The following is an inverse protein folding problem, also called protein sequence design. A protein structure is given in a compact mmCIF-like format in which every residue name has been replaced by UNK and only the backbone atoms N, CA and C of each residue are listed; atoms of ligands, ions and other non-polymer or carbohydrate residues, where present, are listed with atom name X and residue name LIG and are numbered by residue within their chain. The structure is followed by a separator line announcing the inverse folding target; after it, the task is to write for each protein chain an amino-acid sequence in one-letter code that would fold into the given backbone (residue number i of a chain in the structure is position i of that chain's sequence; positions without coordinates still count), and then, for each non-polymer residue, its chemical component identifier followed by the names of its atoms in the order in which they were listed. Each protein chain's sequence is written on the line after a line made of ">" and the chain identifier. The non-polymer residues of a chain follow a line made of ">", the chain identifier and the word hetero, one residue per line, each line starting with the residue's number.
data_IF_831785247350
#
_entry.id   IF_831785247350
#
_cell.length_a   1.000
_cell.length_b   1.000
_cell.length_c   1.000
_cell.angle_alpha   90.00
_cell.angle_beta   90.00
_cell.angle_gamma   90.00
#
_symmetry.space_group_name_H-M   'P 1'
#
loop_
_entity.id
_entity.type
_entity.pdbx_description
1 polymer ?
#
# COMPACT_ATOMS: atom_id res chain seq x y z
N UNK A 1 15.43 22.57 -8.76
CA UNK A 1 14.19 23.24 -7.96
C UNK A 1 13.69 22.11 -7.62
N UNK A 2 13.20 20.96 -8.44
CA UNK A 2 12.56 19.75 -7.25
C UNK A 2 13.14 19.14 -6.19
N UNK A 3 14.54 19.06 -6.82
CA UNK A 3 15.18 18.06 -5.55
C UNK A 3 15.49 18.60 -4.40
N UNK A 4 15.68 19.93 -4.50
CA UNK A 4 15.75 20.89 -3.24
C UNK A 4 14.38 20.82 -2.94
N UNK A 5 13.45 20.82 -3.32
CA UNK A 5 11.95 20.70 -2.51
C UNK A 5 12.09 19.34 -1.93
N UNK A 6 12.39 18.65 -2.64
CA UNK A 6 12.18 17.31 -1.87
C UNK A 6 13.22 17.25 -0.78
N UNK A 7 14.46 17.87 -0.70
CA UNK A 7 15.58 18.03 0.58
C UNK A 7 14.54 18.39 1.89
N UNK A 8 13.94 19.09 1.17
CA UNK A 8 13.21 20.49 2.21
C UNK A 8 12.31 19.32 3.06
N UNK A 9 11.50 19.73 1.92
CA UNK A 9 10.44 18.24 2.09
C UNK A 9 10.72 17.17 3.31
N UNK A 10 11.80 16.53 3.24
CA UNK A 10 12.21 15.52 4.43
C UNK A 10 12.86 15.46 5.34
N UNK A 11 13.38 16.97 5.40
CA UNK A 11 14.13 17.85 6.61
C UNK A 11 12.53 17.91 7.77
N UNK A 12 11.43 18.28 7.09
CA UNK A 12 10.69 18.79 7.74
C UNK A 12 9.46 17.98 8.17
N UNK A 13 9.87 16.53 7.75
CA UNK A 13 9.30 15.55 7.68
C UNK A 13 9.86 14.89 9.20
N UNK A 14 11.12 14.78 9.11
CA UNK A 14 12.26 14.97 10.57
C UNK A 14 11.87 15.49 11.46
N UNK A 15 11.57 16.62 11.15
CA UNK A 15 11.36 17.84 12.62
C UNK A 15 10.19 17.27 13.40
N UNK A 16 9.15 17.60 12.01
CA UNK A 16 7.26 17.07 12.50
C UNK A 16 7.69 15.70 13.37
N UNK A 17 8.19 14.23 13.06
CA UNK A 17 8.48 13.56 13.71
C UNK A 17 8.63 13.01 15.00
N UNK A 18 9.28 14.20 15.25
CA UNK A 18 9.99 14.51 16.19
C UNK A 18 9.12 14.77 17.66
N UNK A 19 7.87 15.46 17.16
CA UNK A 19 6.71 16.65 17.96
C UNK A 19 5.34 16.13 17.89
N UNK A 20 5.03 14.74 16.79
CA UNK A 20 3.96 14.20 16.07
C UNK A 20 3.74 13.00 16.80
N UNK A 21 2.50 13.28 17.59
CA UNK A 21 2.22 12.23 18.74
C UNK A 21 1.43 10.97 17.74
N UNK A 22 1.02 11.19 17.03
CA UNK A 22 0.17 9.79 16.34
C UNK A 22 0.37 10.52 14.86
N UNK A 23 0.84 9.81 13.60
CA UNK A 23 0.93 10.64 12.35
C UNK A 23 0.09 10.02 11.69
N UNK A 24 -1.22 9.13 12.02
CA UNK A 24 -1.72 8.33 11.37
C UNK A 24 -3.48 9.29 11.49
N UNK A 25 -3.24 10.35 12.52
CA UNK A 25 -4.49 11.32 12.05
C UNK A 25 -3.54 12.59 12.03
N UNK A 26 -2.43 12.92 12.03
CA UNK A 26 -1.82 14.21 11.91
C UNK A 26 -2.03 14.23 10.50
N UNK A 27 -2.52 15.85 10.19
CA UNK A 27 -3.19 16.33 9.06
C UNK A 27 -1.40 16.65 8.09
N UNK A 28 -0.74 17.48 9.40
CA UNK A 28 0.46 17.74 9.18
C UNK A 28 1.95 16.51 8.17
N UNK A 29 1.64 15.48 9.14
CA UNK A 29 2.74 14.23 8.33
C UNK A 29 1.92 14.13 6.90
N UNK A 30 0.46 13.49 7.38
CA UNK A 30 -0.12 13.61 5.91
C UNK A 30 0.54 14.17 4.88
N UNK A 31 -0.07 15.59 4.70
CA UNK A 31 0.88 16.52 3.64
C UNK A 31 1.61 16.55 3.75
N UNK A 32 2.79 16.31 4.53
CA UNK A 32 4.17 16.57 4.29
C UNK A 32 4.48 14.97 3.17
N UNK A 33 3.72 13.85 3.90
CA UNK A 33 4.32 12.78 3.05
C UNK A 33 3.49 12.39 1.36
N UNK A 34 2.17 13.40 1.33
CA UNK A 34 1.77 13.66 -0.07
C UNK A 34 2.74 14.60 -0.91
N UNK A 35 3.47 15.09 -0.23
CA UNK A 35 4.36 16.41 -0.73
C UNK A 35 5.48 15.78 -1.62
N UNK A 36 6.22 14.83 -0.22
CA UNK A 36 7.25 13.95 -0.71
C UNK A 36 7.14 13.16 -1.93
N UNK A 37 6.14 12.82 -1.91
CA UNK A 37 5.38 11.46 -2.92
C UNK A 37 5.64 12.49 -4.08
N UNK A 38 4.82 13.79 -4.23
CA UNK A 38 4.24 13.67 -5.95
C UNK A 38 5.83 14.62 -6.30
N UNK A 39 6.76 14.91 -5.29
CA UNK A 39 8.09 15.74 -5.82
C UNK A 39 8.86 14.29 -5.99
N UNK A 40 9.09 13.04 -5.74
CA UNK A 40 9.68 12.21 -5.67
C UNK A 40 9.16 11.60 -7.04
N UNK A 41 7.69 11.34 -7.33
CA UNK A 41 6.90 11.21 -8.89
C UNK A 41 7.77 11.83 -10.10
N UNK A 42 7.60 13.54 -9.74
CA UNK A 42 8.08 14.33 -10.83
C UNK A 42 9.42 14.16 -11.35
N UNK A 43 10.25 13.59 -10.18
CA UNK A 43 11.88 13.16 -9.89
C UNK A 43 12.14 12.10 -11.32
N UNK A 44 11.27 10.96 -10.55
CA UNK A 44 11.13 10.00 -11.91
C UNK A 44 10.78 10.21 -13.21
N UNK A 45 9.71 11.28 -13.64
CA UNK A 45 9.63 11.67 -14.98
C UNK A 45 10.39 11.93 -15.90
N UNK A 46 11.89 12.53 -14.72
CA UNK A 46 12.90 13.45 -15.22
C UNK A 46 13.91 12.48 -15.14
N UNK A 47 14.06 11.39 -15.19
CA UNK A 47 15.01 10.07 -15.11
C UNK A 47 16.07 10.24 -13.95
N UNK A 48 15.86 10.77 -12.37
CA UNK A 48 16.21 11.23 -11.31
C UNK A 48 15.99 9.77 -10.46
N UNK A 49 17.07 9.17 -9.80
CA UNK A 49 16.75 7.80 -8.63
C UNK A 49 16.27 8.82 -7.33
N UNK A 50 15.00 8.97 -6.83
CA UNK A 50 15.38 9.00 -5.69
C UNK A 50 15.51 8.75 -4.49
N UNK A 51 15.72 7.30 -4.58
CA UNK A 51 15.63 6.42 -3.36
C UNK A 51 14.39 5.38 -2.69
N UNK A 52 13.62 6.10 -3.23
CA UNK A 52 12.57 5.03 -2.65
C UNK A 52 11.71 4.27 -4.02
N UNK A 53 11.74 3.03 -2.96
CA UNK A 53 11.32 1.83 -3.68
C UNK A 53 9.90 1.81 -3.99
N UNK A 54 9.25 2.58 -4.73
CA UNK A 54 7.91 2.33 -5.69
C UNK A 54 7.92 1.91 -6.14
N UNK A 55 6.45 1.24 -6.65
CA UNK A 55 5.98 0.04 -8.02
C UNK A 55 6.79 0.54 -9.33
N UNK A 56 7.48 0.23 -9.54
CA UNK A 56 7.38 0.29 -11.27
C UNK A 56 5.93 -0.03 -11.77
N UNK A 57 6.00 0.12 -13.43
CA UNK A 57 4.69 0.13 -14.20
C UNK A 57 4.72 -1.40 -14.08
N UNK A 58 5.80 -2.29 -14.71
CA UNK A 58 5.51 -3.84 -14.13
C UNK A 58 5.10 -4.14 -13.03
N UNK A 59 6.03 -3.71 -11.94
CA UNK A 59 5.76 -4.50 -10.59
C UNK A 59 4.15 -4.22 -10.13
N UNK A 60 3.44 -2.77 -10.91
CA UNK A 60 1.99 -2.80 -10.50
C UNK A 60 1.44 -3.12 -11.40
N UNK A 61 1.55 -3.87 -12.86
CA UNK A 61 0.77 -4.53 -13.39
C UNK A 61 0.67 -6.09 -12.90
N UNK A 62 1.76 -6.95 -12.37
CA UNK A 62 2.28 -8.39 -11.38
C UNK A 62 1.63 -8.11 -10.27
N UNK A 63 1.04 -6.81 -9.46
CA UNK A 63 0.49 -6.86 -8.27
C UNK A 63 -1.30 -6.47 -8.50
N UNK A 64 -1.18 -6.06 -9.19
CA UNK A 64 -2.74 -6.07 -10.01
C UNK A 64 -3.61 -7.17 -9.88
N UNK A 65 -2.65 -7.99 -11.12
CA UNK A 65 -2.96 -9.23 -11.20
C UNK A 65 -3.04 -10.30 -10.37
N UNK A 66 -2.22 -10.40 -9.54
CA UNK A 66 -2.37 -10.93 -8.14
C UNK A 66 -3.29 -10.65 -7.15
N UNK A 67 -3.85 -9.50 -7.00
CA UNK A 67 -5.33 -8.85 -6.38
C UNK A 67 -6.56 -9.33 -6.93
N UNK A 68 -6.33 -9.58 -8.49
CA UNK A 68 -7.51 -9.93 -9.54
C UNK A 68 -7.93 -11.49 -9.09
N UNK A 69 -6.71 -12.36 -8.89
CA UNK A 69 -7.08 -13.76 -8.93
C UNK A 69 -7.53 -14.34 -7.46
N UNK A 70 -6.57 -13.18 -6.51
CA UNK A 70 -7.77 -12.89 -5.43
C UNK A 70 -8.94 -12.89 -5.34
N UNK A 71 -9.16 -11.53 -5.70
CA UNK A 71 -10.83 -11.61 -6.16
C UNK A 71 -11.77 -12.71 -6.78
N UNK A 72 -11.28 -13.35 -7.86
CA UNK A 72 -11.76 -14.73 -8.76
C UNK A 72 -11.95 -15.68 -7.68
N UNK A 73 -10.97 -16.20 -6.47
CA UNK A 73 -11.17 -17.24 -6.23
C UNK A 73 -12.13 -16.91 -5.05
N UNK A 74 -12.25 -15.72 -4.02
CA UNK A 74 -12.77 -15.47 -3.25
C UNK A 74 -14.28 -15.47 -3.92
N UNK A 75 -14.69 -15.42 -5.64
CA UNK A 75 -15.98 -15.12 -6.25
C UNK A 75 -16.29 -16.35 -5.81
N UNK A 76 -14.88 -17.54 -6.26
CA UNK A 76 -15.59 -18.76 -6.77
C UNK A 76 -16.31 -19.79 -5.32
N UNK A 77 -15.82 -18.91 -4.23
CA UNK A 77 -15.30 -19.95 -2.90
C UNK A 77 -17.06 -19.40 -2.31
N UNK A 78 -17.54 -18.05 -2.86
CA UNK A 78 -18.86 -17.25 -2.15
C UNK A 78 -19.73 -17.42 -2.74
N UNK A 79 -20.44 -18.66 -3.47
CA UNK A 79 -21.62 -18.75 -4.33
C UNK A 79 -22.99 -18.77 -3.10
N UNK A 80 -23.71 -17.22 -3.17
CA UNK A 80 -24.24 -17.04 -2.28
C UNK A 80 -24.14 -16.42 -1.29
N UNK A 81 -22.83 -15.13 -1.36
CA UNK A 81 -22.88 -13.69 -1.00
C UNK A 81 -22.32 -12.85 -1.67
N UNK A 82 -23.38 -12.11 -2.32
CA UNK A 82 -22.82 -11.22 -3.55
C UNK A 82 -22.66 -10.04 -2.94
N UNK A 83 -23.12 -9.78 -1.71
CA UNK A 83 -22.84 -8.51 -1.25
C UNK A 83 -21.17 -8.38 -0.66
N UNK A 84 -20.88 -9.33 0.01
CA UNK A 84 -19.68 -9.64 1.07
C UNK A 84 -18.63 -9.18 0.07
N UNK A 85 -18.77 -9.71 -1.44
CA UNK A 85 -18.06 -9.70 -2.52
C UNK A 85 -17.62 -8.36 -2.77
N UNK A 86 -19.03 -7.46 -3.34
CA UNK A 86 -18.65 -6.21 -3.88
C UNK A 86 -17.94 -5.02 -2.81
N UNK A 87 -17.99 -5.49 -1.55
CA UNK A 87 -17.25 -4.66 -0.05
C UNK A 87 -16.12 -5.16 -0.56
N UNK A 88 -15.43 -6.32 -0.41
CA UNK A 88 -14.15 -6.71 -0.85
C UNK A 88 -13.18 -6.44 -2.00
N UNK A 89 -14.32 -6.53 -2.84
CA UNK A 89 -13.76 -5.87 -4.32
C UNK A 89 -13.21 -4.41 -4.06
N UNK A 90 -14.09 -3.78 -3.31
CA UNK A 90 -14.44 -2.43 -3.62
C UNK A 90 -13.27 -1.71 -2.73
N UNK A 91 -13.07 -2.72 -1.44
CA UNK A 91 -11.98 -2.74 -0.68
C UNK A 91 -10.21 -2.71 -1.54
N UNK A 92 -10.33 -4.03 -2.36
CA UNK A 92 -8.88 -3.79 -3.15
C UNK A 92 -8.67 -3.07 -4.27
N UNK A 93 -9.86 -2.59 -5.05
CA UNK A 93 -9.61 -1.59 -6.22
C UNK A 93 -9.43 -0.10 -5.43
N UNK A 94 -9.57 0.13 -4.41
CA UNK A 94 -9.03 1.45 -3.81
C UNK A 94 -7.58 1.19 -3.33
N UNK A 95 -7.28 0.09 -2.67
CA UNK A 95 -5.17 -0.77 -2.58
C UNK A 95 -4.77 -0.38 -3.79
N UNK A 96 -5.40 -1.03 -4.91
CA UNK A 96 -4.64 -0.96 -6.33
C UNK A 96 -4.85 1.42 -7.09
N UNK A 97 -5.71 1.86 -6.45
CA UNK A 97 -5.62 3.56 -6.40
C UNK A 97 -4.55 3.60 -5.87
N UNK A 98 -3.61 2.82 -4.51
CA UNK A 98 -2.73 3.54 -3.99
C UNK A 98 -1.26 2.82 -4.29
N UNK A 99 -1.05 2.47 -5.33
CA UNK A 99 0.39 1.89 -5.75
C UNK A 99 1.48 2.87 -5.22
N UNK A 100 1.06 4.37 -5.32
CA UNK A 100 1.42 5.59 -4.96
C UNK A 100 2.36 5.41 -4.03
N UNK A 101 1.81 5.18 -2.81
CA UNK A 101 2.65 4.37 -1.66
C UNK A 101 4.47 3.76 -2.05
N UNK A 102 4.88 4.18 -1.30
CA UNK A 102 6.17 3.22 -0.81
C UNK A 102 5.79 1.71 -1.17
N UNK A 103 6.43 1.15 -1.58
CA UNK A 103 6.10 -0.89 -1.38
C UNK A 103 6.14 -1.31 0.03
N UNK A 104 6.58 -0.68 1.16
CA UNK A 104 6.58 -0.90 2.55
C UNK A 104 5.03 -0.19 2.50
N UNK A 105 4.73 0.37 2.70
CA UNK A 105 3.43 1.59 2.99
C UNK A 105 2.34 0.97 2.83
N UNK A 106 2.27 0.27 1.09
CA UNK A 106 1.38 -0.09 0.76
C UNK A 106 0.96 -2.09 1.56
N UNK A 107 2.13 -2.43 1.36
CA UNK A 107 2.00 -3.91 1.95
C UNK A 107 1.66 -3.58 3.24
N UNK A 108 2.27 -2.94 4.05
CA UNK A 108 1.23 -2.78 5.59
C UNK A 108 0.05 -2.59 5.59
N UNK A 109 -0.29 -1.56 4.71
CA UNK A 109 -2.18 -1.10 4.32
C UNK A 109 -2.94 -2.19 3.74
N UNK A 110 -2.44 -3.15 2.97
CA UNK A 110 -2.90 -4.45 2.51
C UNK A 110 -3.28 -5.32 3.68
N UNK A 111 -1.97 -5.69 4.66
CA UNK A 111 -1.92 -6.53 5.76
C UNK A 111 -3.13 -5.99 6.69
N UNK A 112 -3.06 -4.69 6.62
CA UNK A 112 -4.09 -4.07 7.84
C UNK A 112 -6.14 -4.43 7.27
N UNK A 113 -5.84 -4.14 5.87
CA UNK A 113 -7.01 -3.96 5.58
C UNK A 113 -7.53 -5.61 5.45
N UNK A 114 -6.40 -6.73 5.07
CA UNK A 114 -6.83 -7.95 5.44
C UNK A 114 -7.41 -8.33 6.92
N UNK A 115 -6.28 -8.11 8.28
CA UNK A 115 -6.95 -8.10 9.22
C UNK A 115 -8.22 -7.73 9.92
N UNK A 116 -8.56 -6.05 9.48
CA UNK A 116 -9.99 -5.86 9.44
C UNK A 116 -10.84 -6.90 8.59
N UNK A 117 -10.81 -7.14 7.41
CA UNK A 117 -11.57 -8.15 6.86
C UNK A 117 -12.09 -9.27 7.75
N UNK A 118 -11.31 -9.68 8.18
CA UNK A 118 -11.16 -11.19 8.94
C UNK A 118 -11.68 -10.80 10.30
N UNK A 119 -11.22 -10.18 10.81
CA UNK A 119 -11.75 -9.83 12.28
C UNK A 119 -13.12 -9.81 11.96
N UNK A 120 -14.20 -8.85 11.27
CA UNK A 120 -15.14 -8.46 11.08
C UNK A 120 -16.11 -9.73 10.28
N UNK A 121 -15.22 -10.66 9.93
CA UNK A 121 -15.74 -12.29 9.33
C UNK A 121 -16.09 -11.76 7.90
N UNK A 122 -15.76 -10.72 7.22
CA UNK A 122 -15.87 -10.71 5.50
C UNK A 122 -15.58 -12.19 5.18
N UNK A 123 -13.89 -12.19 5.30
CA UNK A 123 -12.96 -12.92 4.80
C UNK A 123 -12.82 -14.41 6.12
N UNK A 124 -12.51 -15.52 5.63
CA UNK A 124 -12.01 -16.92 6.22
C UNK A 124 -10.64 -16.72 6.55
N UNK A 125 -10.17 -17.15 7.82
CA UNK A 125 -8.93 -17.70 8.18
C UNK A 125 -7.88 -17.81 6.94
N UNK A 126 -8.66 -18.64 6.03
CA UNK A 126 -7.92 -19.43 5.20
C UNK A 126 -7.70 -18.28 3.88
N UNK A 127 -8.80 -17.54 3.36
CA UNK A 127 -8.55 -16.15 2.45
C UNK A 127 -7.80 -16.07 2.59
N UNK A 128 -7.80 -15.26 4.15
CA UNK A 128 -6.75 -14.49 5.21
C UNK A 128 -5.07 -14.94 4.86
N UNK A 129 -4.87 -16.21 4.73
CA UNK A 129 -3.59 -16.67 4.97
C UNK A 129 -3.16 -16.64 3.39
N UNK A 130 -3.80 -17.29 2.17
CA UNK A 130 -3.69 -16.96 0.79
C UNK A 130 -3.16 -15.77 0.53
N UNK A 131 -3.81 -14.40 0.76
CA UNK A 131 -3.78 -13.17 0.69
C UNK A 131 -2.22 -12.92 1.16
N UNK A 132 -2.02 -13.34 2.54
CA UNK A 132 -1.50 -12.94 3.41
C UNK A 132 0.27 -13.91 2.61
N UNK A 133 0.11 -15.26 2.00
CA UNK A 133 1.16 -15.87 1.25
C UNK A 133 1.24 -14.77 -0.02
N UNK A 134 0.65 -14.37 -0.88
CA UNK A 134 0.71 -13.41 -1.72
C UNK A 134 2.20 -12.29 -1.59
N UNK A 135 2.21 -11.74 -0.20
CA UNK A 135 2.83 -11.06 0.40
C UNK A 135 4.08 -11.50 0.94
N UNK A 136 4.36 -12.81 1.22
CA UNK A 136 5.30 -13.79 2.18
C UNK A 136 6.40 -13.85 0.70
N UNK A 137 6.49 -13.67 -0.67
CA UNK A 137 7.36 -14.27 -1.22
C UNK A 137 7.88 -12.77 -1.46
N UNK A 138 7.86 -11.78 -0.85
CA UNK A 138 8.35 -10.52 -0.73
C UNK A 138 8.99 -10.11 0.73
N UNK A 139 8.26 -10.69 1.86
CA UNK A 139 7.95 -10.13 3.47
C UNK A 139 9.15 -10.79 4.14
N UNK A 140 9.56 -12.15 3.42
CA UNK A 140 10.60 -12.88 4.09
C UNK A 140 12.37 -12.14 3.84
N UNK A 141 12.31 -11.01 3.04
CA UNK A 141 13.60 -10.34 2.64
C UNK A 141 13.37 -9.23 4.00
N UNK A 142 11.97 -9.20 4.64
CA UNK A 142 11.70 -8.01 5.39
C UNK A 142 12.43 -8.00 7.06
N UNK A 143 12.34 -9.09 6.99
CA UNK A 143 11.99 -10.27 8.94
C UNK A 143 14.08 -10.55 8.90
N UNK A 144 14.58 -10.41 7.89
CA UNK A 144 16.24 -11.78 7.85
C UNK A 144 16.91 -10.28 7.96
N UNK A 145 16.96 -9.01 7.84
CA UNK A 145 17.85 -8.22 8.06
C UNK A 145 17.87 -7.11 9.23
#
# INVERSE_FOLDING_TARGET
>A
IIESLLTITREEITKHSKVCQDPNTCSKSKNLSLSEFFLVQELEVLGVETGQEIFDASEQSEMKQKLDDILYEIAHLKMGQEIIYEDIKTELEELKSLFYLSKKNWKQLLLGKVIDMTIAGLISETISKQILELLQNDILKFISA
#
